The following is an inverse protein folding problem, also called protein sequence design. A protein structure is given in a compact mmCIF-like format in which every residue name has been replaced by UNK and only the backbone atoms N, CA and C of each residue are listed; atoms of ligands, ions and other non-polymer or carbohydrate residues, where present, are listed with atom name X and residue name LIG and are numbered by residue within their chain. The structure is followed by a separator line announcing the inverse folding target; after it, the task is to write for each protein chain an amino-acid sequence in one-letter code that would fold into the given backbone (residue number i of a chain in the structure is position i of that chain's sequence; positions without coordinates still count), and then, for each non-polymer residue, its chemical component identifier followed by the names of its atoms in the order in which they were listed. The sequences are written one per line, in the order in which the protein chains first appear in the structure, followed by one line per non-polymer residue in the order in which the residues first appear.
data_IF_693396581716
#
_entry.id   IF_693396581716
#
_cell.length_a   1.000
_cell.length_b   1.000
_cell.length_c   1.000
_cell.angle_alpha   90.00
_cell.angle_beta   90.00
_cell.angle_gamma   90.00
#
_symmetry.space_group_name_H-M   'P 1'
#
loop_
_entity.id
_entity.type
_entity.pdbx_description
1 polymer ?
#
# COMPACT_ATOMS: atom_id res chain seq x y z
N UNK A 1 -13.52 -11.73 -3.78
CA UNK A 1 -14.94 -11.38 -4.05
C UNK A 1 -14.68 -9.57 -5.18
N UNK A 2 -15.05 -9.98 -6.20
CA UNK A 2 -14.70 -8.69 -7.10
C UNK A 2 -16.05 -7.95 -7.29
N UNK A 3 -16.28 -6.43 -7.33
CA UNK A 3 -17.25 -5.61 -6.92
C UNK A 3 -17.07 -4.61 -8.26
N UNK A 4 -18.42 -3.95 -8.43
CA UNK A 4 -18.46 -3.42 -9.12
C UNK A 4 -19.52 -4.31 -10.76
N UNK A 5 -19.38 -5.05 -10.92
CA UNK A 5 -20.57 -5.87 -11.69
C UNK A 5 -21.97 -5.10 -11.46
N UNK A 6 -23.01 -5.13 -12.06
CA UNK A 6 -24.18 -4.58 -12.52
C UNK A 6 -25.31 -5.40 -11.45
N UNK A 7 -24.72 -6.68 -11.49
CA UNK A 7 -25.88 -8.07 -11.42
C UNK A 7 -25.11 -8.73 -10.24
N UNK A 8 -24.12 -7.73 -9.38
CA UNK A 8 -23.86 -8.29 -8.00
C UNK A 8 -22.35 -8.45 -7.95
N UNK A 9 -21.81 -8.70 -6.91
CA UNK A 9 -20.36 -9.49 -6.21
C UNK A 9 -20.49 -10.65 -6.93
N UNK A 10 -19.35 -10.57 -7.43
CA UNK A 10 -18.48 -11.60 -9.10
C UNK A 10 -17.55 -12.90 -7.41
N UNK A 11 -17.78 -13.59 -7.18
CA UNK A 11 -17.19 -14.65 -6.28
C UNK A 11 -16.32 -15.51 -7.23
N UNK A 12 -15.35 -15.23 -7.39
CA UNK A 12 -14.30 -16.66 -7.83
C UNK A 12 -12.61 -16.85 -7.37
N UNK A 13 -12.65 -18.84 -7.42
CA UNK A 13 -11.91 -18.84 -7.18
C UNK A 13 -10.20 -19.00 -8.17
N UNK A 14 -9.42 -18.02 -7.59
CA UNK A 14 -8.35 -17.89 -8.58
C UNK A 14 -7.00 -18.24 -8.02
N UNK A 15 -6.29 -18.83 -8.93
CA UNK A 15 -4.74 -19.77 -8.93
C UNK A 15 -4.32 -18.37 -8.72
N UNK A 16 -3.38 -18.06 -7.44
CA UNK A 16 -1.75 -16.88 -7.36
C UNK A 16 -0.81 -17.89 -8.02
N UNK A 17 -0.03 -16.87 -7.92
CA UNK A 17 1.14 -17.67 -8.73
C UNK A 17 1.91 -17.89 -7.28
N UNK A 18 2.86 -18.94 -7.90
CA UNK A 18 3.88 -19.67 -6.49
C UNK A 18 4.66 -18.88 -6.33
N UNK A 19 5.15 -17.64 -6.86
CA UNK A 19 6.65 -17.17 -6.67
C UNK A 19 5.47 -15.72 -6.23
N UNK A 20 6.53 -14.71 -5.55
CA UNK A 20 6.22 -13.31 -5.93
C UNK A 20 5.89 -12.60 -7.25
N UNK A 21 4.51 -11.89 -6.76
CA UNK A 21 4.21 -11.08 -8.20
C UNK A 21 3.55 -9.62 -7.90
N UNK A 22 4.09 -8.69 -7.14
CA UNK A 22 3.91 -7.70 -6.64
C UNK A 22 2.54 -6.87 -8.73
N UNK A 23 2.95 -7.12 -9.66
CA UNK A 23 1.68 -6.61 -10.45
C UNK A 23 0.50 -7.91 -10.78
N UNK A 24 0.39 -8.96 -10.05
CA UNK A 24 0.08 -10.03 -10.80
C UNK A 24 -1.76 -9.08 -11.06
N UNK A 25 -1.88 -8.88 -12.64
CA UNK A 25 -3.49 -8.43 -12.89
C UNK A 25 -4.62 -9.87 -13.32
N UNK A 26 -5.76 -9.73 -12.56
CA UNK A 26 -6.32 -11.03 -12.76
C UNK A 26 -7.77 -10.19 -13.35
N UNK A 27 -7.47 -10.75 -14.73
CA UNK A 27 -9.19 -10.10 -15.46
C UNK A 27 -10.28 -11.16 -15.23
N UNK A 28 -11.46 -10.81 -14.49
CA UNK A 28 -12.44 -11.57 -14.58
C UNK A 28 -13.61 -11.39 -15.74
N UNK A 29 -13.81 -13.01 -15.63
CA UNK A 29 -14.87 -13.22 -17.02
C UNK A 29 -16.29 -13.86 -15.98
N UNK A 30 -17.19 -13.42 -16.81
CA UNK A 30 -18.44 -13.83 -16.32
C UNK A 30 -19.21 -13.70 -17.46
N UNK A 31 -20.07 -14.86 -18.21
CA UNK A 31 -21.26 -14.99 -18.65
C UNK A 31 -20.70 -14.89 -20.36
N UNK A 32 -19.37 -14.91 -20.69
CA UNK A 32 -18.56 -13.78 -21.65
C UNK A 32 -18.49 -13.13 -21.62
N UNK A 33 -18.40 -12.21 -20.99
CA UNK A 33 -17.86 -11.13 -20.76
C UNK A 33 -16.60 -10.65 -19.92
N UNK A 34 -16.12 -9.96 -20.61
CA UNK A 34 -14.42 -10.07 -19.57
C UNK A 34 -14.25 -8.35 -19.26
N UNK A 35 -13.88 -8.23 -18.34
CA UNK A 35 -13.54 -7.03 -17.11
C UNK A 35 -12.71 -6.41 -18.42
N UNK A 36 -12.91 -5.17 -18.57
CA UNK A 36 -11.91 -4.28 -19.46
C UNK A 36 -10.67 -3.93 -18.83
N UNK A 37 -10.31 -3.85 -17.42
CA UNK A 37 -9.34 -3.53 -17.30
C UNK A 37 -9.00 -4.96 -15.93
N UNK A 38 -7.45 -5.56 -16.07
CA UNK A 38 -7.02 -7.10 -14.60
C UNK A 38 -7.17 -5.66 -13.28
N UNK A 39 -7.93 -6.86 -12.18
CA UNK A 39 -7.73 -6.34 -11.33
C UNK A 39 -6.56 -6.73 -10.61
N UNK A 40 -5.26 -5.65 -9.73
CA UNK A 40 -4.17 -5.88 -9.59
C UNK A 40 -4.41 -6.36 -8.61
N UNK A 41 -3.54 -7.64 -8.10
CA UNK A 41 -3.21 -8.47 -6.78
C UNK A 41 -1.53 -8.32 -6.60
N UNK A 42 -1.25 -8.14 -5.41
CA UNK A 42 -0.20 -8.03 -4.74
C UNK A 42 0.44 -9.29 -4.17
N UNK A 43 1.13 -10.31 -4.87
CA UNK A 43 1.46 -11.73 -4.28
C UNK A 43 3.12 -11.40 -3.56
N UNK A 44 2.97 -11.69 -2.61
CA UNK A 44 4.36 -11.39 -1.66
C UNK A 44 5.00 -12.65 -1.02
N UNK A 45 6.07 -12.55 -0.39
CA UNK A 45 6.81 -13.65 0.14
C UNK A 45 6.77 -13.26 1.78
N UNK A 46 5.78 -12.19 2.30
CA UNK A 46 5.62 -12.25 3.40
C UNK A 46 4.05 -12.72 4.01
N UNK A 47 3.90 -13.23 5.33
CA UNK A 47 3.01 -13.48 5.79
C UNK A 47 2.11 -12.82 6.04
N UNK A 48 0.87 -12.63 5.46
CA UNK A 48 -0.65 -11.73 5.47
C UNK A 48 -1.30 -11.70 6.74
N UNK A 49 -1.64 -11.10 7.25
CA UNK A 49 -2.63 -11.16 8.34
C UNK A 49 -3.46 -10.64 8.50
N UNK A 50 -4.67 -10.95 8.07
CA UNK A 50 -6.06 -10.33 7.62
C UNK A 50 -6.51 -9.32 9.34
N UNK A 51 -7.16 -8.20 8.87
CA UNK A 51 -8.00 -7.98 9.94
C UNK A 51 -9.00 -8.53 10.72
N UNK A 52 -9.48 -8.24 11.90
CA UNK A 52 -10.88 -8.93 12.39
C UNK A 52 -11.47 -7.96 13.50
N UNK A 53 -12.46 -7.61 13.12
CA UNK A 53 -12.87 -6.70 13.51
C UNK A 53 -13.71 -7.44 15.44
N UNK A 54 -13.85 -6.14 16.23
CA UNK A 54 -13.90 -4.98 16.30
C UNK A 54 -12.11 -4.66 16.16
N UNK A 55 -11.64 -3.50 15.51
CA UNK A 55 -9.99 -3.36 15.48
C UNK A 55 -9.81 -1.72 15.57
N UNK A 56 -10.79 -0.87 16.14
CA UNK A 56 -10.99 0.69 15.67
C UNK A 56 -9.79 1.06 17.04
N UNK A 57 -9.20 0.68 17.65
CA UNK A 57 -8.84 1.39 18.82
C UNK A 57 -6.86 0.50 18.76
N UNK A 58 -6.35 1.47 19.84
CA UNK A 58 -4.74 0.28 19.86
C UNK A 58 -5.00 -0.38 21.12
N UNK A 59 -6.05 -0.44 21.83
CA UNK A 59 -6.91 -1.39 22.86
C UNK A 59 -6.84 -2.82 22.00
N UNK A 60 -8.24 -2.23 20.94
CA UNK A 60 -8.47 -3.67 20.83
C UNK A 60 -7.71 -4.15 19.23
N UNK A 61 -6.79 -3.66 18.55
CA UNK A 61 -6.05 -3.47 17.79
C UNK A 61 -5.21 -5.33 17.41
N UNK A 62 -5.45 -5.40 16.20
CA UNK A 62 -5.45 -7.04 15.95
C UNK A 62 -3.90 -7.51 16.16
N UNK A 63 -3.60 -8.39 16.99
CA UNK A 63 -2.11 -8.65 17.75
C UNK A 63 -1.54 -9.84 16.87
N UNK A 64 -0.59 -9.22 16.92
CA UNK A 64 0.16 -10.89 15.98
C UNK A 64 1.86 -11.23 16.49
N UNK A 65 2.08 -12.04 16.74
CA UNK A 65 3.23 -12.47 17.66
C UNK A 65 4.57 -12.91 16.46
N UNK A 66 3.93 -12.60 15.19
CA UNK A 66 4.93 -12.33 14.09
C UNK A 66 5.75 -11.34 14.03
N UNK A 67 6.65 -11.27 13.44
CA UNK A 67 7.85 -10.16 13.37
C UNK A 67 7.72 -9.51 12.04
N UNK A 68 8.17 -8.71 11.92
CA UNK A 68 7.83 -8.03 10.34
C UNK A 68 9.34 -8.78 9.78
N UNK A 69 9.56 -8.80 8.17
CA UNK A 69 8.28 -8.14 7.56
C UNK A 69 6.92 -9.06 7.29
N UNK A 70 5.78 -8.04 7.43
CA UNK A 70 4.63 -8.66 7.27
C UNK A 70 4.00 -7.66 6.15
N UNK A 71 2.92 -8.52 5.76
CA UNK A 71 1.85 -7.77 5.15
C UNK A 71 0.63 -7.90 6.51
N UNK A 72 -0.64 -6.71 6.13
CA UNK A 72 -1.55 -6.45 7.05
C UNK A 72 -2.89 -6.10 5.71
N UNK A 73 -3.64 -6.97 5.87
CA UNK A 73 -5.13 -6.74 4.82
C UNK A 73 -6.52 -6.83 5.61
N UNK A 74 -6.93 -5.64 4.77
CA UNK A 74 -8.00 -5.41 5.43
C UNK A 74 -9.31 -4.06 4.74
N UNK A 75 -10.37 -4.10 5.04
CA UNK A 75 -11.30 -2.98 4.32
C UNK A 75 -12.06 -1.58 5.73
N UNK A 76 -11.71 -0.80 5.03
CA UNK A 76 -12.07 0.34 6.04
C UNK A 76 -13.94 0.57 5.72
N UNK A 77 -14.58 -0.56 6.67
CA UNK A 77 -15.82 -0.97 6.41
C UNK A 77 -16.86 0.15 6.14
N UNK A 78 -16.57 1.36 7.22
CA UNK A 78 -17.74 1.79 7.34
C UNK A 78 -16.97 3.75 7.67
N UNK A 79 -18.11 4.48 7.49
CA UNK A 79 -17.34 5.91 8.19
C UNK A 79 -17.21 6.03 9.32
N UNK A 80 -15.60 6.71 9.45
CA UNK A 80 -15.00 7.00 10.66
C UNK A 80 -14.27 5.42 11.25
N UNK A 81 -14.36 4.55 10.72
CA UNK A 81 -13.22 3.27 10.69
C UNK A 81 -12.10 3.35 11.04
N UNK A 82 -11.35 2.73 11.45
CA UNK A 82 -9.81 2.75 11.80
C UNK A 82 -9.16 1.27 12.44
N UNK A 83 -8.43 0.52 11.38
CA UNK A 83 -8.02 -0.14 11.66
C UNK A 83 -6.19 -0.34 12.30
N UNK A 84 -6.51 -0.93 13.52
CA UNK A 84 -5.07 -0.88 14.78
C UNK A 84 -4.40 -2.77 14.43
N UNK A 85 -3.24 -2.44 13.90
CA UNK A 85 -2.55 -3.80 13.86
C UNK A 85 -1.52 -3.82 15.22
N UNK A 86 -1.12 -4.64 16.04
CA UNK A 86 0.20 -4.60 16.80
C UNK A 86 0.92 -5.34 16.38
N UNK A 87 2.04 -5.43 16.26
CA UNK A 87 3.34 -6.21 15.88
C UNK A 87 4.53 -6.16 17.42
N UNK A 88 5.58 -6.90 16.93
CA UNK A 88 6.58 -7.12 18.16
C UNK A 88 7.93 -6.48 16.64
N UNK A 89 8.55 -5.59 17.13
CA UNK A 89 9.91 -5.19 16.68
C UNK A 89 11.07 -4.74 17.33
N UNK A 90 12.39 -5.04 17.32
CA UNK A 90 13.55 -4.60 17.64
C UNK A 90 14.35 -3.64 17.12
N UNK A 91 14.86 -2.73 17.97
CA UNK A 91 15.75 -1.32 18.19
C UNK A 91 16.53 -1.54 16.70
N UNK A 92 16.30 -0.82 16.29
CA UNK A 92 17.83 -0.47 14.95
C UNK A 92 17.10 -1.06 13.68
N UNK A 93 16.00 -2.08 14.03
CA UNK A 93 15.65 -2.14 12.65
C UNK A 93 14.59 -1.49 11.82
N UNK A 94 15.26 -1.46 10.18
CA UNK A 94 14.58 -0.21 9.17
C UNK A 94 13.59 -0.77 8.48
N UNK A 95 12.78 -0.45 7.79
CA UNK A 95 11.49 -0.79 7.15
C UNK A 95 11.04 0.45 6.52
N UNK A 96 10.55 0.18 5.52
CA UNK A 96 9.66 0.87 4.44
C UNK A 96 7.90 0.11 5.01
N UNK A 97 6.87 0.64 5.34
CA UNK A 97 5.92 0.00 5.28
C UNK A 97 4.75 0.97 4.22
N UNK A 98 4.48 -0.05 3.55
CA UNK A 98 3.39 0.59 2.36
C UNK A 98 2.16 0.61 2.52
N UNK A 99 1.55 1.62 1.93
CA UNK A 99 -0.25 1.53 2.17
C UNK A 99 -0.40 0.85 0.62
N UNK A 100 -1.04 0.05 0.29
CA UNK A 100 -1.91 -0.46 -1.23
C UNK A 100 -3.14 -0.36 -0.95
N UNK A 101 -3.48 0.81 -2.00
CA UNK A 101 -5.01 1.36 -1.48
C UNK A 101 -5.39 1.42 -3.16
N UNK A 102 -5.26 2.65 -3.69
CA UNK A 102 -5.36 3.43 -4.75
C UNK A 102 -4.65 2.82 -6.13
N UNK A 103 -3.20 2.24 -5.77
CA UNK A 103 -2.61 1.44 -5.96
C UNK A 103 -3.05 -0.32 -6.96
N UNK A 104 -3.96 -0.43 -5.92
CA UNK A 104 -4.93 -1.69 -5.98
C UNK A 104 -6.51 -1.67 -6.85
N UNK A 105 -6.44 -0.36 -6.43
CA UNK A 105 -8.13 -0.03 -7.37
C UNK A 105 -9.40 0.33 -6.14
N UNK A 106 -8.40 0.49 -4.98
CA UNK A 106 -9.54 1.34 -4.08
C UNK A 106 -9.67 2.70 -4.17
N UNK A 107 -10.90 3.29 -3.43
CA UNK A 107 -11.02 4.20 -3.36
C UNK A 107 -10.78 5.07 -2.02
N UNK A 108 -10.16 4.09 -1.57
CA UNK A 108 -9.25 4.67 0.00
C UNK A 108 -8.12 5.63 -0.45
N UNK A 109 -8.19 6.71 0.59
CA UNK A 109 -7.46 7.18 0.62
C UNK A 109 -6.20 7.52 1.91
N UNK A 110 -5.50 6.46 2.26
CA UNK A 110 -4.95 5.71 3.49
C UNK A 110 -4.00 7.50 3.79
N UNK A 111 -4.46 7.04 4.84
CA UNK A 111 -3.45 7.76 6.23
C UNK A 111 -2.17 6.97 7.22
N UNK A 112 -1.57 6.39 7.21
CA UNK A 112 -0.94 5.70 8.35
C UNK A 112 -0.19 6.82 9.36
N UNK A 113 -0.70 5.89 10.50
CA UNK A 113 0.16 6.65 12.07
C UNK A 113 0.82 4.86 12.24
N UNK A 114 2.06 4.96 12.64
CA UNK A 114 2.68 4.33 13.81
C UNK A 114 2.99 4.70 15.17
N UNK A 115 2.10 3.82 16.44
CA UNK A 115 2.74 4.36 17.21
C UNK A 115 3.54 3.27 18.48
N UNK A 116 3.81 3.63 19.47
CA UNK A 116 4.80 3.11 20.23
C UNK A 116 4.08 2.37 21.23
N UNK A 117 4.25 1.11 22.44
CA UNK A 117 3.68 0.22 23.42
C UNK A 117 2.59 1.45 24.30
N UNK A 118 3.33 2.48 24.33
CA UNK A 118 2.46 3.79 25.09
C UNK A 118 1.18 4.61 24.35
N UNK A 119 1.33 4.25 23.25
CA UNK A 119 0.40 5.14 22.48
C UNK A 119 0.83 5.97 21.81
N UNK A 120 1.90 6.63 22.39
CA UNK A 120 2.85 7.79 21.71
C UNK A 120 2.81 7.69 19.96
N UNK A 121 2.42 8.21 19.66
CA UNK A 121 2.91 8.63 17.57
C UNK A 121 4.31 8.65 17.62
N UNK A 122 4.78 8.07 16.49
CA UNK A 122 6.39 7.92 16.00
C UNK A 122 6.66 8.35 14.79
N UNK A 123 5.14 7.98 14.12
CA UNK A 123 5.68 8.37 12.71
C UNK A 123 4.22 8.53 11.85
N UNK A 124 4.16 9.37 10.80
CA UNK A 124 2.75 9.60 10.11
C UNK A 124 3.26 9.79 8.31
N UNK A 125 2.16 9.41 7.89
CA UNK A 125 1.98 9.79 6.29
C UNK A 125 1.12 9.34 6.08
N UNK A 126 0.18 10.24 5.09
CA UNK A 126 -0.74 11.20 4.47
C UNK A 126 -0.59 10.47 2.53
N UNK A 127 0.42 11.29 2.37
CA UNK A 127 0.64 10.68 1.17
C UNK A 127 2.24 10.64 0.65
N UNK A 128 2.71 9.56 -0.36
CA UNK A 128 3.94 9.00 -0.72
C UNK A 128 3.90 9.31 -1.92
N UNK A 129 5.30 10.18 -2.17
CA UNK A 129 5.59 10.33 -4.01
C UNK A 129 4.96 10.65 -5.17
N UNK A 130 4.26 11.73 -4.43
CA UNK A 130 3.05 12.49 -5.35
C UNK A 130 1.89 11.63 -5.65
N UNK A 131 1.75 10.25 -5.00
CA UNK A 131 0.66 9.60 -5.33
C UNK A 131 -0.26 9.66 -3.55
N UNK A 132 -1.34 9.16 -3.77
CA UNK A 132 -1.71 8.50 -2.28
C UNK A 132 -1.95 7.67 -1.58
N UNK A 133 -1.34 6.89 -1.85
CA UNK A 133 -0.57 5.89 -1.14
C UNK A 133 0.21 6.41 -0.40
N UNK A 134 -0.02 6.04 1.09
CA UNK A 134 0.70 6.32 2.09
C UNK A 134 2.15 5.58 1.87
N UNK A 135 3.60 6.08 2.89
CA UNK A 135 4.40 5.16 2.90
C UNK A 135 5.09 6.06 4.40
N UNK A 136 5.80 4.92 5.31
CA UNK A 136 6.39 4.98 6.37
C UNK A 136 7.77 4.40 6.17
N UNK A 137 8.83 5.22 6.37
CA UNK A 137 9.98 4.67 6.69
C UNK A 137 10.54 5.09 7.94
N UNK A 138 10.73 4.15 8.59
CA UNK A 138 11.15 4.11 10.30
C UNK A 138 12.31 3.11 10.35
N UNK A 139 12.68 3.83 11.34
CA UNK A 139 14.06 2.92 12.38
C UNK A 139 13.52 3.23 13.60
N UNK A 140 13.45 1.63 14.02
CA UNK A 140 12.54 1.02 15.17
C UNK A 140 13.57 1.84 16.64
N UNK A 141 12.94 3.00 17.15
CA UNK A 141 14.13 3.10 18.06
C UNK A 141 14.39 2.24 19.72
N UNK A 142 13.35 1.54 20.16
CA UNK A 142 13.37 0.47 20.97
C UNK A 142 12.53 -0.68 20.61
N UNK A 143 13.36 -1.90 21.19
CA UNK A 143 12.71 -3.39 21.73
C UNK A 143 11.49 -2.74 21.84
N UNK A 144 10.07 -3.54 21.45
CA UNK A 144 8.52 -3.28 22.01
C UNK A 144 7.73 -3.77 21.01
N UNK A 145 6.44 -3.48 21.44
CA UNK A 145 5.49 -3.82 20.54
C UNK A 145 5.50 -2.31 19.76
N UNK A 146 4.47 -2.47 18.70
CA UNK A 146 4.23 -1.24 17.73
C UNK A 146 2.81 -1.61 17.14
N UNK A 147 2.03 -0.33 17.29
CA UNK A 147 0.45 -0.12 16.53
C UNK A 147 0.57 0.60 15.11
N UNK A 148 0.61 0.12 14.22
CA UNK A 148 0.70 0.19 12.90
C UNK A 148 -1.34 0.78 12.64
N UNK A 149 -1.70 1.92 12.84
CA UNK A 149 -2.92 2.67 12.42
C UNK A 149 -3.04 2.87 10.86
N UNK A 150 -4.19 2.31 10.45
CA UNK A 150 -4.35 3.05 8.76
C UNK A 150 -5.90 3.40 9.03
N UNK A 151 -6.50 4.79 8.18
CA UNK A 151 -7.80 5.25 8.26
C UNK A 151 -7.83 5.84 6.84
N UNK A 152 -8.91 6.30 6.27
CA UNK A 152 -9.62 6.74 4.84
C UNK A 152 -8.98 8.63 5.45
N UNK A 153 -8.37 9.15 4.77
CA UNK A 153 -8.02 10.40 4.82
C UNK A 153 -9.08 11.50 5.42
N UNK A 154 -10.56 11.46 4.67
CA UNK A 154 -11.59 11.99 5.07
C UNK A 154 -12.87 11.44 5.85
N UNK A 155 -12.13 10.14 6.64
CA UNK A 155 -12.83 9.15 7.38
C UNK A 155 -14.01 8.37 6.66
N UNK A 156 -14.06 8.50 4.82
CA UNK A 156 -14.73 7.39 4.45
C UNK A 156 -14.61 6.38 4.58
N UNK A 157 -15.57 4.90 4.51
CA UNK A 157 -15.85 3.82 4.32
C UNK A 157 -16.45 3.23 3.29
N UNK A 158 -16.65 2.22 3.12
CA UNK A 158 -17.52 0.65 2.53
C UNK A 158 -16.59 -0.36 2.07
N UNK A 159 -17.22 -1.02 1.54
CA UNK A 159 -16.58 -2.63 0.64
C UNK A 159 -15.87 -2.49 0.18
N UNK A 160 -16.36 -1.43 -0.87
CA UNK A 160 -14.38 -1.39 -1.47
C UNK A 160 -13.25 -0.48 -1.03
N UNK A 161 -13.55 0.31 0.26
CA UNK A 161 -12.46 0.82 0.98
C UNK A 161 -10.87 -0.47 1.46
N UNK A 162 -10.75 -1.28 0.53
CA UNK A 162 -10.12 -2.29 0.65
C UNK A 162 -8.31 -2.20 0.61
N UNK A 163 -7.28 -2.08 1.64
CA UNK A 163 -6.23 -1.93 1.93
C UNK A 163 -5.41 -3.15 1.95
N UNK A 164 -4.01 -2.89 1.86
CA UNK A 164 -2.94 -3.81 1.79
C UNK A 164 -1.73 -3.33 1.98
N UNK A 165 -1.41 -3.23 3.45
CA UNK A 165 -0.10 -2.36 4.15
C UNK A 165 1.25 -3.66 4.24
N UNK A 166 2.29 -3.42 3.52
CA UNK A 166 3.77 -4.31 3.90
C UNK A 166 4.76 -3.43 4.31
N UNK A 167 5.12 -4.28 4.76
CA UNK A 167 6.45 -3.67 5.36
C UNK A 167 8.12 -4.57 4.68
N UNK A 168 8.38 -3.61 4.55
CA UNK A 168 9.14 -4.26 3.97
C UNK A 168 10.69 -3.62 4.39
N UNK A 169 11.89 -4.54 4.38
CA UNK A 169 12.74 -4.40 4.84
C UNK A 169 13.94 -3.35 4.34
N UNK A 170 14.19 -2.09 4.61
CA UNK A 170 14.65 -0.81 3.96
C UNK A 170 16.26 -1.59 3.18
N UNK A 171 16.19 -1.42 2.12
CA UNK A 171 17.51 -1.47 0.77
C UNK A 171 17.18 -0.08 0.39
N UNK A 172 18.76 0.55 0.94
CA UNK A 172 19.71 1.39 -0.59
C UNK A 172 18.67 1.02 -1.68
N UNK A 173 18.69 2.27 -2.09
CA UNK A 173 18.01 2.35 -3.79
C UNK A 173 18.31 3.66 -4.44
N UNK A 174 18.61 3.48 -5.47
CA UNK A 174 19.01 4.55 -6.16
C UNK A 174 17.78 4.81 -7.30
N UNK A 175 17.07 5.64 -7.24
CA UNK A 175 16.00 6.12 -7.97
C UNK A 175 16.55 7.17 -9.11
N UNK A 176 16.12 7.11 -10.28
CA UNK A 176 16.41 7.67 -10.97
C UNK A 176 15.14 8.41 -12.13
N UNK A 177 15.47 9.67 -12.00
CA UNK A 177 13.97 10.38 -12.32
C UNK A 177 14.38 11.22 -13.55
N UNK A 178 13.38 11.45 -14.84
CA UNK A 178 13.66 12.68 -15.96
C UNK A 178 13.02 13.84 -14.84
N UNK A 179 13.81 15.14 -15.03
CA UNK A 179 13.75 16.34 -14.68
C UNK A 179 12.32 16.59 -14.86
N UNK A 180 11.76 17.35 -14.12
CA UNK A 180 10.64 17.97 -14.02
C UNK A 180 10.22 19.06 -14.58
N UNK A 181 9.31 19.74 -15.36
CA UNK A 181 8.93 21.06 -16.01
C UNK A 181 8.82 21.78 -15.69
N UNK A 182 7.56 21.33 -14.57
CA UNK A 182 6.93 22.15 -13.67
C UNK A 182 7.09 21.51 -12.22
N UNK A 183 6.35 22.96 -11.53
CA UNK A 183 5.92 22.46 -10.20
C UNK A 183 4.90 21.06 -9.38
N UNK A 184 4.15 20.78 -10.38
CA UNK A 184 3.16 20.10 -10.54
C UNK A 184 3.10 19.04 -11.69
N UNK A 185 4.27 18.84 -12.20
CA UNK A 185 4.64 17.61 -13.10
C UNK A 185 5.10 16.09 -12.04
N UNK A 186 3.82 15.23 -12.64
CA UNK A 186 4.89 14.19 -12.17
C UNK A 186 5.46 12.92 -13.06
N UNK A 187 6.53 11.91 -12.54
CA UNK A 187 7.10 11.43 -13.44
C UNK A 187 5.77 10.73 -14.36
N UNK A 188 4.63 9.94 -13.72
CA UNK A 188 4.10 9.59 -14.96
C UNK A 188 3.73 10.18 -15.59
N UNK A 189 3.48 11.83 -15.78
CA UNK A 189 3.08 12.48 -16.73
C UNK A 189 3.89 13.60 -18.09
N UNK A 190 5.20 12.71 -17.76
CA UNK A 190 6.31 13.34 -18.67
C UNK A 190 6.33 12.57 -19.36
N UNK A 191 6.36 13.22 -20.81
CA UNK A 191 7.25 12.59 -22.10
C UNK A 191 8.20 13.15 -22.58
N UNK A 192 8.92 12.47 -23.23
CA UNK A 192 9.96 12.72 -24.29
C UNK A 192 9.54 12.81 -26.10
N UNK A 193 8.99 13.48 -26.39
CA UNK A 193 8.65 13.34 -27.68
C UNK A 193 9.48 13.36 -28.84
N UNK A 194 9.94 12.24 -29.32
CA UNK A 194 10.85 11.66 -30.31
C UNK A 194 10.16 11.75 -31.54
N UNK A 195 10.40 12.76 -32.92
CA UNK A 195 9.66 12.40 -33.53
C UNK A 195 10.51 11.03 -34.85
N UNK A 196 9.79 10.33 -35.54
CA UNK A 196 10.13 9.44 -35.88
C UNK A 196 11.51 9.85 -37.13
N UNK A 197 12.12 8.35 -36.93
CA UNK A 197 13.79 8.68 -36.74
C UNK A 197 14.75 9.59 -36.81
N UNK A 198 14.85 10.54 -35.58
CA UNK A 198 14.88 11.19 -34.89
C UNK A 198 15.78 10.40 -33.14
N UNK A 199 16.92 10.98 -32.68
CA UNK A 199 17.01 11.00 -31.45
C UNK A 199 16.36 12.17 -30.95
N UNK A 200 16.42 11.48 -29.30
CA UNK A 200 16.46 12.49 -27.98
C UNK A 200 17.39 12.58 -27.30
N UNK A 201 18.02 13.41 -26.80
CA UNK A 201 18.66 13.17 -25.47
C UNK A 201 18.10 13.81 -23.79
N UNK A 202 17.94 13.24 -23.03
CA UNK A 202 17.51 13.74 -21.81
C UNK A 202 18.52 13.27 -20.95
N UNK A 203 18.54 14.39 -19.58
CA UNK A 203 19.24 14.57 -18.37
C UNK A 203 18.31 13.32 -17.59
N UNK A 204 19.19 12.73 -16.78
CA UNK A 204 17.99 11.83 -15.57
C UNK A 204 19.04 11.75 -14.22
N UNK A 205 17.95 12.91 -13.32
CA UNK A 205 18.27 12.75 -12.02
C UNK A 205 18.73 11.57 -11.22
N UNK A 206 19.83 11.25 -10.64
CA UNK A 206 19.77 10.63 -9.71
C UNK A 206 19.84 10.72 -7.96
N UNK A 207 19.15 9.71 -7.77
CA UNK A 207 18.77 10.29 -6.35
C UNK A 207 19.39 8.90 -5.31
N UNK A 208 19.78 8.76 -4.20
CA UNK A 208 20.04 7.44 -3.65
C UNK A 208 19.83 7.63 -2.32
N UNK A 209 18.26 7.22 -1.93
CA UNK A 209 18.44 6.94 -0.24
C UNK A 209 18.93 5.80 0.42
N UNK A 210 19.14 5.81 1.12
CA UNK A 210 20.23 5.12 2.37
C UNK A 210 19.50 4.99 3.65
#
# INVERSE_FOLDING_TARGET
TFMGDPTGPIKKKIQLPSKENLGFGYRVEQNGSIAPAPNAIRVCEFPSILENEPNDTIRTANVTELTLPLAFDGIIEKEKDVDNFKFKAKKGQKFNIYAHAQSIGSPLDPVLNLYDDKGKSIKGSDDANNGRDSLITITIPKDGNYTLRVRDHLYAGGERFVYRLESHPFSPQVIASIPMFGNRDTQSRQMIPVARGNKAATALNLSRKN
#
